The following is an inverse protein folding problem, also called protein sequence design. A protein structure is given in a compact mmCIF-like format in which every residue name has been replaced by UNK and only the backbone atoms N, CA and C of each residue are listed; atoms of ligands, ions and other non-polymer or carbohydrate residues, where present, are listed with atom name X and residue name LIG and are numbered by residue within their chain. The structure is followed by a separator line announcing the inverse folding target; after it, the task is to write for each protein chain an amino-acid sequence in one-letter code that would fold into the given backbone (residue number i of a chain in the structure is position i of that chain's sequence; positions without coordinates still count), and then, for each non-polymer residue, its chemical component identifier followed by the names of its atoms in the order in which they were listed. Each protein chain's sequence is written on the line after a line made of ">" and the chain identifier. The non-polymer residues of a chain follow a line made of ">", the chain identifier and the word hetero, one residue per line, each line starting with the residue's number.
data_IF_887433914971
#
_entry.id   IF_887433914971
#
_cell.length_a   1.000
_cell.length_b   1.000
_cell.length_c   1.000
_cell.angle_alpha   90.00
_cell.angle_beta   90.00
_cell.angle_gamma   90.00
#
_symmetry.space_group_name_H-M   'P 1'
#
loop_
_entity.id
_entity.type
_entity.pdbx_description
1 polymer ?
#
# COMPACT_ATOMS: atom_id res chain seq x y z
N UNK A 1 5.08 -20.79 -1.82
CA UNK A 1 3.94 -19.74 -1.65
C UNK A 1 4.31 -19.00 -0.53
N UNK A 2 5.56 -17.95 -0.07
CA UNK A 2 5.66 -16.53 0.32
C UNK A 2 5.25 -15.71 -0.53
N UNK A 3 3.87 -15.48 -0.54
CA UNK A 3 3.63 -13.89 -0.98
C UNK A 3 4.09 -12.83 0.20
N UNK A 4 5.04 -12.01 0.27
CA UNK A 4 5.63 -11.42 1.21
C UNK A 4 4.74 -9.77 0.85
N UNK A 5 4.61 -9.27 2.42
CA UNK A 5 4.04 -7.96 2.42
C UNK A 5 5.00 -6.86 2.52
N UNK A 6 4.89 -6.02 1.24
CA UNK A 6 5.93 -4.72 1.35
C UNK A 6 4.72 -3.48 1.61
N UNK A 7 5.51 -2.44 2.27
CA UNK A 7 4.86 -1.20 2.32
C UNK A 7 5.26 -0.25 1.17
N UNK A 8 3.55 0.20 0.96
CA UNK A 8 3.24 1.22 -0.09
C UNK A 8 4.20 2.72 -0.01
N UNK A 9 4.78 2.84 -1.42
CA UNK A 9 5.51 4.66 -1.01
C UNK A 9 3.88 5.55 -0.86
N UNK A 10 4.04 6.75 -0.39
CA UNK A 10 3.14 7.61 -0.02
C UNK A 10 2.71 8.09 -1.37
N UNK A 11 2.81 8.10 -2.72
CA UNK A 11 2.87 8.69 -3.98
C UNK A 11 1.91 7.39 -4.39
N UNK A 12 1.83 5.95 -4.06
CA UNK A 12 0.98 4.98 -4.48
C UNK A 12 0.03 5.42 -4.71
N UNK A 13 -0.96 5.22 -5.88
CA UNK A 13 -2.40 4.83 -5.94
C UNK A 13 -2.86 3.53 -5.67
N UNK A 14 -3.45 3.14 -4.45
CA UNK A 14 -4.39 2.51 -4.28
C UNK A 14 -5.93 2.20 -4.74
N UNK A 15 -6.32 1.34 -5.48
CA UNK A 15 -7.89 1.29 -6.00
C UNK A 15 -8.19 -0.14 -5.05
N UNK A 16 -9.48 0.11 -4.41
CA UNK A 16 -10.27 -0.83 -3.85
C UNK A 16 -11.56 -1.25 -3.70
N UNK A 17 -12.12 -1.85 -4.07
CA UNK A 17 -13.90 -2.01 -3.91
C UNK A 17 -14.07 -1.53 -3.24
N UNK A 18 -15.31 -0.49 -3.57
CA UNK A 18 -16.47 0.36 -3.03
C UNK A 18 -16.82 -0.20 -1.64
N UNK A 19 -17.49 -1.45 -1.66
CA UNK A 19 -17.52 -2.77 -0.28
C UNK A 19 -16.16 -2.57 0.59
N UNK A 20 -15.04 -2.55 0.16
CA UNK A 20 -13.50 -2.16 0.66
C UNK A 20 -13.43 -0.94 1.13
N UNK A 21 -13.83 -0.15 1.16
CA UNK A 21 -13.04 1.04 1.46
C UNK A 21 -13.50 1.50 3.28
N UNK A 22 -12.70 1.64 3.34
CA UNK A 22 -12.35 2.02 4.76
C UNK A 22 -12.40 3.58 5.39
N UNK A 23 -11.94 4.56 4.82
CA UNK A 23 -11.73 6.15 4.35
C UNK A 23 -12.00 6.44 3.54
N UNK A 24 -12.75 7.90 3.57
CA UNK A 24 -13.60 8.67 2.65
C UNK A 24 -14.11 8.17 1.75
N UNK A 25 -14.81 6.76 1.78
CA UNK A 25 -15.61 6.84 0.69
C UNK A 25 -15.39 6.19 -0.78
N UNK A 26 -14.07 6.83 -0.85
CA UNK A 26 -13.69 6.35 -2.87
C UNK A 26 -12.65 5.61 -2.75
N UNK A 27 -12.86 4.90 -3.94
CA UNK A 27 -12.38 3.86 -4.55
C UNK A 27 -11.09 3.97 -5.16
N UNK A 28 -10.60 5.04 -5.19
CA UNK A 28 -9.45 5.24 -5.45
C UNK A 28 -8.63 6.14 -4.21
N UNK A 29 -7.50 6.04 -4.32
CA UNK A 29 -7.28 7.01 -2.94
C UNK A 29 -5.08 7.20 -3.16
N UNK A 30 -4.42 8.25 -2.93
CA UNK A 30 -3.10 8.07 -3.20
C UNK A 30 -2.98 7.88 -1.15
N UNK A 31 -1.36 6.90 -1.06
CA UNK A 31 -1.43 6.45 0.13
C UNK A 31 -1.08 7.50 1.44
N UNK A 32 -0.59 8.68 0.63
CA UNK A 32 -0.49 10.45 1.58
C UNK A 32 -1.87 10.55 1.91
N UNK A 33 -2.90 11.11 0.69
CA UNK A 33 -4.14 10.94 1.76
C UNK A 33 -4.84 10.21 2.64
N UNK A 34 -4.34 8.66 2.30
CA UNK A 34 -5.12 7.85 3.29
C UNK A 34 -4.59 8.03 4.88
N UNK A 35 -3.08 8.41 4.67
CA UNK A 35 -2.75 8.82 6.01
C UNK A 35 -2.66 9.94 6.73
N UNK A 36 -2.95 10.95 5.98
CA UNK A 36 -3.58 12.17 6.12
C UNK A 36 -5.11 12.17 6.94
N UNK A 37 -5.52 11.09 6.25
CA UNK A 37 -7.15 11.09 6.69
C UNK A 37 -7.08 9.98 8.01
N UNK A 38 -6.14 8.95 8.11
CA UNK A 38 -6.20 8.79 9.30
C UNK A 38 -5.24 9.33 10.27
N UNK A 39 -4.49 10.15 10.64
CA UNK A 39 -4.01 11.20 10.94
C UNK A 39 -4.97 11.97 11.90
N UNK A 40 -6.22 12.59 10.84
CA UNK A 40 -6.96 13.14 11.40
C UNK A 40 -8.10 12.45 12.37
N UNK A 41 -8.03 11.33 12.52
CA UNK A 41 -9.36 10.22 13.14
C UNK A 41 -8.05 9.62 14.64
N UNK A 42 -6.96 9.86 14.35
CA UNK A 42 -6.58 9.12 15.85
C UNK A 42 -5.63 10.82 16.37
N UNK A 43 -6.65 10.58 17.81
CA UNK A 43 -5.99 12.07 18.79
C UNK A 43 -4.57 12.70 18.50
N UNK A 44 -3.41 11.36 18.46
CA UNK A 44 -1.88 11.40 18.55
C UNK A 44 -1.75 10.55 17.83
N UNK A 45 -1.58 11.19 16.32
CA UNK A 45 -1.50 10.25 15.54
C UNK A 45 0.11 10.36 14.75
N UNK A 46 0.89 11.57 14.58
CA UNK A 46 2.17 11.84 13.94
C UNK A 46 3.19 10.63 14.12
N UNK A 47 3.53 9.99 15.34
CA UNK A 47 4.13 8.85 15.86
C UNK A 47 4.12 7.31 15.14
N UNK A 48 2.59 7.57 14.51
CA UNK A 48 2.00 6.00 14.55
C UNK A 48 2.31 5.29 12.94
N UNK A 49 2.86 6.73 12.08
CA UNK A 49 3.23 5.99 10.96
C UNK A 49 4.56 5.86 10.87
N UNK A 50 5.74 7.33 12.07
CA UNK A 50 6.83 6.95 11.80
C UNK A 50 7.63 5.73 12.87
N UNK A 51 6.73 5.46 13.94
CA UNK A 51 7.07 4.18 14.45
C UNK A 51 7.27 4.89 15.78
N UNK A 52 6.38 3.89 16.83
CA UNK A 52 6.47 4.09 18.27
C UNK A 52 7.09 3.19 19.05
N UNK A 53 7.90 3.71 20.00
CA UNK A 53 8.86 3.01 21.16
C UNK A 53 7.96 1.89 21.74
N UNK A 54 8.12 0.80 21.45
CA UNK A 54 7.05 0.19 22.89
C UNK A 54 7.63 -1.27 23.48
N UNK A 55 7.32 -2.23 24.06
CA UNK A 55 7.40 -3.29 24.79
C UNK A 55 6.28 -4.08 24.09
N UNK A 56 6.59 -5.51 23.55
CA UNK A 56 6.00 -6.48 23.51
C UNK A 56 6.49 -7.83 24.37
N UNK A 57 5.19 -8.36 24.96
CA UNK A 57 5.15 -9.41 25.58
C UNK A 57 5.08 -10.92 24.81
N UNK A 58 5.48 -11.36 24.19
CA UNK A 58 5.65 -12.45 23.12
C UNK A 58 5.52 -13.92 24.12
N UNK A 59 4.56 -14.61 24.35
CA UNK A 59 3.94 -15.92 24.65
C UNK A 59 5.89 -17.16 24.81
N UNK A 60 6.51 -16.74 22.99
CA UNK A 60 7.64 -17.59 22.79
C UNK A 60 8.86 -16.86 23.29
N UNK A 61 9.09 -15.52 23.20
CA UNK A 61 10.18 -14.42 23.84
C UNK A 61 10.17 -13.88 25.11
N UNK A 62 9.23 -13.59 25.61
CA UNK A 62 9.00 -12.90 26.90
C UNK A 62 9.03 -10.97 26.38
N UNK A 63 8.76 -10.57 26.97
CA UNK A 63 9.20 -9.08 27.29
C UNK A 63 9.61 -8.38 26.92
N UNK A 64 10.40 -7.77 25.03
CA UNK A 64 11.11 -6.51 24.80
C UNK A 64 10.77 -5.50 23.82
N UNK A 65 11.68 -5.23 23.58
CA UNK A 65 11.90 -3.46 23.33
C UNK A 65 11.79 -3.89 21.63
N UNK A 66 10.93 -3.02 20.68
CA UNK A 66 10.71 -2.74 19.67
C UNK A 66 10.11 -1.05 18.94
N UNK A 67 9.94 -0.84 17.59
CA UNK A 67 8.82 -0.40 17.07
C UNK A 67 7.54 -0.60 16.50
N UNK A 68 6.20 0.06 17.08
CA UNK A 68 5.19 -0.64 16.35
C UNK A 68 4.90 0.64 15.59
N UNK A 69 4.43 0.41 14.19
CA UNK A 69 4.32 1.58 13.05
C UNK A 69 2.70 1.09 12.13
N UNK A 70 1.63 2.21 11.81
CA UNK A 70 0.60 1.67 10.84
C UNK A 70 1.43 1.95 9.99
N UNK A 71 1.08 0.83 8.73
CA UNK A 71 1.32 1.48 7.03
C UNK A 71 0.26 0.26 6.40
N UNK A 72 0.33 0.87 4.85
CA UNK A 72 -0.35 0.23 4.02
C UNK A 72 0.63 -1.16 3.26
N UNK A 73 0.28 -1.79 3.36
CA UNK A 73 1.46 -3.30 2.29
C UNK A 73 0.43 -3.96 1.49
N UNK A 74 1.22 -4.38 0.48
CA UNK A 74 1.08 -4.59 -0.64
C UNK A 74 1.60 -5.94 -1.06
N UNK A 75 1.10 -6.99 -1.13
CA UNK A 75 1.02 -8.46 -1.89
C UNK A 75 0.84 -8.49 -3.20
N UNK A 76 2.05 -8.75 -4.09
CA UNK A 76 1.41 -8.85 -5.35
C UNK A 76 1.18 -10.54 -5.66
N UNK A 77 0.62 -10.71 -6.72
CA UNK A 77 -0.16 -11.68 -7.09
C UNK A 77 1.43 -12.21 -8.05
N UNK A 78 1.66 -11.43 -8.42
CA UNK A 78 2.96 -11.53 -9.82
C UNK A 78 4.16 -12.20 -8.89
N UNK A 79 4.34 -13.73 -8.86
CA UNK A 79 5.63 -14.47 -9.22
C UNK A 79 6.80 -13.29 -9.58
N UNK A 80 7.63 -12.58 -9.42
CA UNK A 80 8.43 -11.47 -10.03
C UNK A 80 8.84 -11.91 -11.60
N UNK A 81 8.49 -11.45 -12.33
CA UNK A 81 8.45 -11.03 -13.57
C UNK A 81 10.02 -10.58 -13.87
N UNK A 82 11.15 -11.60 -13.90
CA UNK A 82 12.50 -11.49 -14.15
C UNK A 82 13.19 -10.52 -13.70
N UNK A 83 14.12 -11.24 -13.19
CA UNK A 83 15.85 -11.27 -13.06
C UNK A 83 16.13 -10.36 -14.53
N UNK A 84 16.37 -8.83 -14.44
CA UNK A 84 16.63 -7.99 -15.70
C UNK A 84 18.21 -8.31 -15.99
N UNK A 85 18.12 -9.73 -17.13
CA UNK A 85 19.29 -9.43 -18.17
C UNK A 85 19.50 -8.48 -18.81
N UNK A 86 20.51 -7.69 -18.46
CA UNK A 86 21.49 -6.38 -19.52
C UNK A 86 20.90 -5.89 -20.77
N UNK A 87 20.20 -7.04 -21.43
CA UNK A 87 19.86 -6.63 -22.94
C UNK A 87 18.23 -7.12 -23.47
N UNK A 88 17.36 -5.91 -22.80
CA UNK A 88 16.32 -6.15 -24.05
C UNK A 88 15.79 -4.71 -23.71
N UNK A 89 15.01 -4.07 -24.70
CA UNK A 89 14.37 -3.12 -24.79
C UNK A 89 13.45 -2.89 -23.92
N UNK A 90 13.14 -1.99 -23.29
CA UNK A 90 11.93 -1.72 -22.38
C UNK A 90 10.36 -2.61 -22.84
N UNK A 91 9.89 -2.99 -22.21
CA UNK A 91 8.05 -3.49 -22.44
C UNK A 91 7.36 -1.97 -22.88
N UNK A 92 7.27 -1.45 -23.95
CA UNK A 92 6.72 -0.46 -24.28
C UNK A 92 5.11 -0.80 -24.30
N UNK A 93 4.46 -0.65 -22.64
CA UNK A 93 2.84 -0.61 -22.18
C UNK A 93 2.58 -0.08 -23.65
N UNK A 94 1.57 -1.07 -24.69
CA UNK A 94 1.38 -0.69 -25.46
C UNK A 94 0.18 0.54 -25.05
N UNK A 95 -0.66 1.53 -25.78
CA UNK A 95 -0.76 2.67 -24.93
C UNK A 95 -2.47 2.07 -25.14
N UNK A 96 -2.96 0.77 -25.84
CA UNK A 96 -4.07 0.12 -25.69
C UNK A 96 -3.92 -0.69 -23.82
N UNK A 97 -3.08 -0.77 -23.31
CA UNK A 97 -3.16 -1.06 -22.04
C UNK A 97 -3.17 -0.07 -21.07
N UNK A 98 -2.40 0.92 -21.15
CA UNK A 98 -2.69 2.36 -20.26
C UNK A 98 -4.60 3.08 -20.39
N UNK A 99 -4.83 3.04 -22.07
CA UNK A 99 -6.26 3.42 -21.96
C UNK A 99 -7.15 2.75 -21.55
N UNK A 100 -6.84 1.25 -21.04
CA UNK A 100 -7.81 0.22 -20.51
C UNK A 100 -7.35 0.18 -19.24
N UNK A 101 -6.36 0.44 -18.61
CA UNK A 101 -6.30 1.30 -16.80
C UNK A 101 -7.09 2.43 -17.00
N UNK A 102 -6.75 3.42 -17.41
CA UNK A 102 -7.58 4.62 -17.77
C UNK A 102 -8.74 4.37 -17.92
N UNK A 103 -9.40 3.67 -18.30
CA UNK A 103 -10.96 3.58 -19.13
C UNK A 103 -11.36 3.11 -17.58
N UNK A 104 -10.84 2.35 -16.76
CA UNK A 104 -11.28 1.69 -15.34
C UNK A 104 -11.10 2.58 -14.67
N UNK A 105 -10.18 3.28 -14.53
CA UNK A 105 -10.08 4.80 -13.54
C UNK A 105 -10.91 5.80 -13.56
N UNK A 106 -11.80 5.97 -15.19
CA UNK A 106 -12.71 7.33 -14.98
C UNK A 106 -14.43 6.41 -14.97
N UNK A 107 -13.92 5.08 -14.91
CA UNK A 107 -15.47 4.68 -14.60
C UNK A 107 -15.98 4.56 -13.12
N UNK A 108 -14.92 4.84 -12.50
CA UNK A 108 -15.12 4.79 -11.06
C UNK A 108 -15.11 6.15 -10.30
N UNK A 109 -15.36 7.11 -10.56
CA UNK A 109 -15.83 8.43 -10.99
C UNK A 109 -17.49 9.28 -10.63
N UNK A 110 -18.20 8.03 -10.89
CA UNK A 110 -19.45 8.35 -10.92
C UNK A 110 -20.41 7.59 -9.68
#
# INVERSE_FOLDING_TARGET
>A
MNQEFEPLEQNAIVYVSESDTLISGHTAFEVSEWVEAMQNQIERSENWFNGIECEILSPDRGLYKGKVRIALEFCSDELELLEQDDHQPTPNLSEDLLNEVWQLLLNSIE
#
